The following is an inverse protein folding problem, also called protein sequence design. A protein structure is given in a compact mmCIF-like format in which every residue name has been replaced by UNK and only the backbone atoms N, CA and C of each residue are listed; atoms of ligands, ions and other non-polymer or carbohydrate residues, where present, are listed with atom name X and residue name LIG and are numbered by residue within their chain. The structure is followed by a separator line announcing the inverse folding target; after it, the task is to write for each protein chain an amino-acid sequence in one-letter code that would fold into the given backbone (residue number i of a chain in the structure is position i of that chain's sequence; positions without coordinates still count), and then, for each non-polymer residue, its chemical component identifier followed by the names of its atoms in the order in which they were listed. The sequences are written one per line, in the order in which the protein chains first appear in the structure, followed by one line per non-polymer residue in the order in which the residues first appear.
data_IF_698061822536
#
_entry.id   IF_698061822536
#
_cell.length_a   1.000
_cell.length_b   1.000
_cell.length_c   1.000
_cell.angle_alpha   90.00
_cell.angle_beta   90.00
_cell.angle_gamma   90.00
#
_symmetry.space_group_name_H-M   'P 1'
#
loop_
_entity.id
_entity.type
_entity.pdbx_description
1 polymer ?
#
# COMPACT_ATOMS: atom_id res chain seq x y z
N UNK A 1 7.66 -17.36 13.94
CA UNK A 1 8.62 -16.47 13.33
C UNK A 1 7.97 -15.58 12.35
N UNK A 2 7.33 -16.19 11.68
CA UNK A 2 7.13 -15.91 10.48
C UNK A 2 5.42 -14.72 10.49
N UNK A 3 4.70 -14.90 11.52
CA UNK A 3 3.80 -14.56 11.56
C UNK A 3 3.30 -12.94 13.29
N UNK A 4 2.64 -12.61 12.71
CA UNK A 4 2.38 -11.27 13.23
C UNK A 4 0.94 -11.30 13.34
N UNK A 5 0.39 -10.85 14.51
CA UNK A 5 -1.09 -10.75 14.71
C UNK A 5 -1.84 -11.88 14.27
N UNK A 6 -3.26 -11.80 13.44
CA UNK A 6 -3.92 -12.81 13.10
C UNK A 6 -3.26 -13.42 11.69
N UNK A 7 -2.84 -14.45 11.51
CA UNK A 7 -1.79 -14.91 10.36
C UNK A 7 -2.91 -15.74 9.74
N UNK A 8 -2.45 -15.28 8.37
CA UNK A 8 -3.22 -15.79 7.15
C UNK A 8 -2.96 -17.15 7.01
N UNK A 9 -3.94 -18.05 6.60
CA UNK A 9 -3.28 -19.73 6.40
C UNK A 9 -2.36 -20.05 5.09
N UNK A 10 -2.49 -19.02 4.21
CA UNK A 10 -1.67 -19.43 2.61
C UNK A 10 -0.06 -19.15 3.00
N UNK A 11 -0.29 -17.88 3.81
CA UNK A 11 1.90 -17.86 4.18
C UNK A 11 2.34 -18.87 5.11
N UNK A 12 1.47 -19.15 6.19
CA UNK A 12 1.78 -20.36 7.05
C UNK A 12 2.60 -21.19 6.00
N UNK A 13 1.06 -21.76 5.26
CA UNK A 13 1.86 -23.11 4.54
C UNK A 13 2.52 -23.19 3.73
N UNK A 14 3.21 -22.02 2.80
CA UNK A 14 4.03 -21.38 2.14
C UNK A 14 5.35 -21.28 2.88
N UNK A 15 5.19 -20.76 4.21
CA UNK A 15 6.77 -21.33 4.72
C UNK A 15 7.24 -22.25 5.33
N UNK A 16 5.83 -22.83 5.76
CA UNK A 16 6.34 -24.84 5.58
C UNK A 16 6.45 -25.11 4.75
N UNK A 17 5.92 -25.17 3.89
CA UNK A 17 6.54 -25.62 2.46
C UNK A 17 8.41 -25.71 2.27
N UNK A 18 8.79 -24.22 2.26
CA UNK A 18 10.09 -23.73 1.98
C UNK A 18 10.67 -24.18 2.96
N UNK A 19 10.42 -24.51 4.77
CA UNK A 19 10.65 -25.02 5.39
C UNK A 19 11.52 -26.51 5.00
N UNK A 20 10.22 -27.53 4.79
CA UNK A 20 10.72 -29.15 4.42
C UNK A 20 11.28 -28.84 3.51
N UNK A 21 11.49 -27.96 2.39
CA UNK A 21 12.34 -28.08 1.02
C UNK A 21 13.69 -28.65 1.33
N UNK A 22 14.47 -29.56 0.89
CA UNK A 22 16.22 -29.80 0.55
C UNK A 22 16.75 -28.78 0.28
N UNK A 23 17.96 -28.54 0.30
CA UNK A 23 18.72 -27.43 -0.27
C UNK A 23 18.71 -27.51 -2.11
N UNK A 24 18.67 -26.69 -2.42
CA UNK A 24 18.48 -26.21 -4.07
C UNK A 24 17.15 -26.98 -3.95
N UNK A 25 16.01 -27.74 -3.68
CA UNK A 25 15.30 -27.88 -3.51
C UNK A 25 13.86 -26.80 -4.43
N UNK A 26 12.94 -27.14 -4.88
CA UNK A 26 12.07 -26.27 -6.05
C UNK A 26 10.90 -26.00 -5.22
N UNK A 27 9.62 -25.07 -4.99
CA UNK A 27 8.73 -25.26 -5.00
C UNK A 27 7.96 -24.27 -6.12
N UNK A 28 6.45 -24.80 -6.47
CA UNK A 28 5.41 -24.28 -6.97
C UNK A 28 4.62 -23.85 -6.33
N UNK A 29 3.75 -22.47 -6.11
CA UNK A 29 2.42 -22.71 -5.47
C UNK A 29 1.88 -21.25 -5.75
N UNK A 30 0.76 -21.72 -5.77
CA UNK A 30 0.11 -20.85 -6.42
C UNK A 30 -0.88 -20.20 -4.54
N UNK A 31 -0.77 -18.46 -4.73
CA UNK A 31 -1.50 -17.98 -3.57
C UNK A 31 -1.93 -16.16 -3.46
N UNK A 32 -2.10 -15.69 -2.99
CA UNK A 32 -2.74 -14.86 -3.21
C UNK A 32 -1.66 -13.33 -3.61
N UNK A 33 -1.55 -12.53 -4.48
CA UNK A 33 -0.61 -11.36 -4.11
C UNK A 33 -0.57 -10.32 -3.75
N UNK A 34 -0.90 -10.28 -2.24
CA UNK A 34 -0.64 -9.60 -1.08
C UNK A 34 0.26 -9.16 -0.22
N UNK A 35 0.78 -10.66 -0.05
CA UNK A 35 1.61 -9.91 0.46
C UNK A 35 3.49 -9.92 -0.23
N UNK A 36 3.23 -9.57 -1.35
CA UNK A 36 3.93 -8.86 -2.17
C UNK A 36 4.56 -7.08 -1.83
N UNK A 37 3.54 -6.82 -1.08
CA UNK A 37 3.62 -5.76 -0.39
C UNK A 37 3.20 -5.71 1.13
N UNK A 38 3.05 -4.46 2.09
CA UNK A 38 2.22 -3.99 2.92
C UNK A 38 2.90 -4.46 4.13
N UNK A 39 2.48 -3.59 5.34
CA UNK A 39 3.88 -3.97 6.38
C UNK A 39 3.00 -5.21 7.14
N UNK A 40 2.02 -5.67 6.95
CA UNK A 40 1.28 -6.98 7.70
C UNK A 40 1.85 -8.43 7.09
N UNK A 41 2.92 -8.02 5.74
CA UNK A 41 3.51 -8.99 5.09
C UNK A 41 5.02 -8.96 5.38
N UNK A 42 5.24 -8.27 6.00
CA UNK A 42 6.85 -7.53 5.94
C UNK A 42 7.29 -9.55 6.40
N UNK A 43 7.20 -9.30 7.79
CA UNK A 43 8.17 -10.54 8.54
C UNK A 43 8.02 -12.19 7.31
N UNK A 44 7.07 -12.37 6.71
CA UNK A 44 7.05 -13.36 6.03
C UNK A 44 7.73 -13.23 4.94
N UNK A 45 7.81 -11.87 4.16
CA UNK A 45 8.72 -11.59 2.88
C UNK A 45 10.21 -11.97 3.29
N UNK A 46 10.35 -11.25 4.63
CA UNK A 46 11.61 -11.32 5.09
C UNK A 46 11.96 -12.87 5.20
N UNK A 47 11.29 -13.86 5.89
CA UNK A 47 11.93 -15.00 6.28
C UNK A 47 12.09 -16.11 4.56
N UNK A 48 10.73 -15.54 4.06
CA UNK A 48 10.99 -16.43 2.55
C UNK A 48 11.47 -15.95 1.50
N UNK A 49 12.12 -14.56 1.51
CA UNK A 49 13.02 -14.29 0.32
C UNK A 49 14.41 -14.49 1.07
N UNK A 50 14.48 -14.75 2.35
CA UNK A 50 15.76 -14.76 2.61
C UNK A 50 16.34 -16.12 2.80
N UNK A 51 15.22 -17.22 2.75
CA UNK A 51 15.72 -18.61 2.95
C UNK A 51 15.12 -19.27 1.36
N UNK A 52 14.60 -18.51 0.97
CA UNK A 52 14.19 -18.67 -0.79
C UNK A 52 14.68 -17.96 -1.47
N UNK A 53 14.45 -17.98 -3.06
CA UNK A 53 14.73 -17.40 -3.50
C UNK A 53 14.30 -17.10 -5.10
N UNK A 54 12.83 -16.08 -5.67
CA UNK A 54 12.15 -16.22 -6.82
C UNK A 54 13.15 -16.46 -8.07
N UNK A 55 12.41 -17.55 -8.51
CA UNK A 55 13.01 -17.62 -10.16
C UNK A 55 11.70 -17.11 -10.89
N UNK A 56 10.69 -17.68 -10.88
CA UNK A 56 9.53 -17.14 -11.69
C UNK A 56 8.36 -16.44 -11.05
N UNK A 57 7.73 -15.89 -11.35
CA UNK A 57 6.33 -15.20 -11.29
C UNK A 57 4.95 -15.05 -12.31
N UNK A 58 4.32 -15.77 -12.30
CA UNK A 58 3.06 -15.62 -12.78
C UNK A 58 1.83 -15.02 -12.92
N UNK A 59 1.53 -13.90 -13.62
CA UNK A 59 0.41 -13.09 -12.94
C UNK A 59 -0.56 -13.30 -13.74
N UNK A 60 -1.71 -13.67 -13.25
CA UNK A 60 -3.21 -13.40 -14.32
C UNK A 60 -3.66 -12.04 -14.00
N UNK A 61 -3.84 -11.45 -15.17
CA UNK A 61 -4.46 -10.33 -15.64
C UNK A 61 -5.75 -9.42 -15.41
N UNK A 62 -6.73 -10.70 -15.68
CA UNK A 62 -8.00 -10.55 -14.77
C UNK A 62 -8.67 -11.36 -13.77
N UNK A 63 -8.73 -10.28 -12.64
CA UNK A 63 -9.05 -10.50 -11.20
C UNK A 63 -10.13 -11.65 -11.02
N UNK A 64 -10.91 -11.74 -11.72
CA UNK A 64 -12.27 -12.37 -11.45
C UNK A 64 -12.49 -13.81 -12.31
N UNK A 65 -11.26 -14.32 -12.97
CA UNK A 65 -11.48 -15.37 -14.08
C UNK A 65 -10.36 -16.69 -13.18
N UNK A 66 -10.05 -16.39 -12.08
CA UNK A 66 -8.84 -17.48 -11.61
C UNK A 66 -9.74 -18.08 -10.48
N UNK A 67 -11.04 -17.85 -9.89
CA UNK A 67 -11.75 -18.30 -9.34
C UNK A 67 -13.18 -17.96 -9.63
N UNK A 68 -13.58 -17.84 -10.82
CA UNK A 68 -14.89 -17.57 -11.29
C UNK A 68 -16.15 -18.44 -10.69
N UNK A 69 -15.71 -19.53 -10.64
CA UNK A 69 -17.30 -20.46 -10.22
C UNK A 69 -17.16 -20.65 -8.34
N UNK A 70 -16.51 -19.96 -8.09
CA UNK A 70 -16.14 -19.88 -6.60
C UNK A 70 -16.91 -18.22 -6.02
N UNK A 71 -16.92 -17.25 -7.00
CA UNK A 71 -17.07 -16.16 -6.75
C UNK A 71 -15.99 -15.02 -5.69
N UNK A 72 -15.11 -15.50 -6.33
CA UNK A 72 -14.19 -15.14 -5.32
C UNK A 72 -12.89 -14.24 -5.86
N UNK A 73 -13.19 -12.95 -5.81
CA UNK A 73 -12.40 -12.21 -6.00
C UNK A 73 -10.94 -11.46 -5.07
N UNK A 74 -10.45 -12.88 -5.76
CA UNK A 74 -9.10 -12.64 -4.68
C UNK A 74 -8.30 -12.71 -6.27
N UNK A 75 -7.11 -11.62 -6.25
CA UNK A 75 -5.83 -11.75 -6.87
C UNK A 75 -4.93 -12.87 -6.16
N UNK A 76 -4.64 -13.43 -7.52
CA UNK A 76 -3.80 -14.61 -7.33
C UNK A 76 -2.21 -14.74 -8.16
N UNK A 77 -1.27 -15.39 -7.87
CA UNK A 77 -0.09 -15.46 -8.94
C UNK A 77 0.04 -16.55 -8.08
N UNK A 78 1.29 -17.35 -9.49
CA UNK A 78 1.66 -18.55 -9.45
C UNK A 78 3.03 -18.50 -9.00
N UNK A 79 4.08 -18.64 -8.07
CA UNK A 79 5.37 -18.76 -7.99
C UNK A 79 6.07 -19.67 -7.89
N UNK A 80 7.27 -19.32 -8.43
CA UNK A 80 7.86 -20.97 -8.36
C UNK A 80 9.48 -20.09 -7.42
N UNK A 81 9.74 -20.87 -6.93
CA UNK A 81 10.79 -20.31 -5.74
C UNK A 81 11.82 -21.72 -5.27
N UNK A 82 13.16 -21.60 -5.24
CA UNK A 82 14.41 -22.36 -5.04
C UNK A 82 14.63 -22.16 -3.69
N UNK A 83 15.19 -23.28 -3.07
CA UNK A 83 15.54 -23.02 -1.45
C UNK A 83 16.94 -22.92 -1.44
N UNK A 84 17.20 -21.62 -1.43
CA UNK A 84 19.00 -21.24 -1.55
C UNK A 84 19.33 -19.84 -0.71
N UNK A 85 20.12 -19.96 -0.73
CA UNK A 85 20.61 -18.29 -0.16
C UNK A 85 21.29 -17.74 -1.66
N UNK A 86 21.92 -18.15 -2.56
CA UNK A 86 22.37 -17.77 -3.83
C UNK A 86 21.57 -17.05 -4.31
N UNK A 87 21.30 -15.55 -4.60
CA UNK A 87 20.48 -14.68 -4.88
C UNK A 87 20.53 -14.90 -6.56
N UNK A 88 19.39 -15.24 -7.35
CA UNK A 88 19.52 -15.31 -9.04
C UNK A 88 19.86 -13.95 -9.63
N UNK A 89 20.39 -13.68 -10.36
CA UNK A 89 20.58 -12.20 -11.35
C UNK A 89 19.64 -11.62 -12.26
N UNK A 90 18.43 -12.44 -12.20
CA UNK A 90 17.04 -12.69 -12.83
C UNK A 90 15.81 -13.33 -12.37
N UNK A 91 14.80 -12.65 -12.38
CA UNK A 91 13.68 -13.24 -12.01
C UNK A 91 12.76 -13.00 -13.94
N UNK A 92 11.94 -14.69 -13.94
CA UNK A 92 11.45 -14.59 -14.87
C UNK A 92 9.61 -13.82 -14.41
N UNK A 93 8.89 -12.78 -15.10
CA UNK A 93 7.75 -12.75 -15.08
C UNK A 93 7.01 -13.05 -16.18
N UNK A 94 5.77 -13.60 -16.15
CA UNK A 94 5.05 -14.02 -16.88
C UNK A 94 3.93 -13.53 -16.64
N UNK A 95 2.74 -13.57 -18.03
CA UNK A 95 1.13 -13.01 -18.01
C UNK A 95 0.94 -13.44 -18.53
N UNK A 96 -0.87 -14.00 -18.51
CA UNK A 96 -1.86 -14.26 -18.77
C UNK A 96 -3.00 -13.93 -18.37
N UNK A 97 -4.24 -13.59 -19.43
CA UNK A 97 -5.28 -12.82 -19.19
C UNK A 97 -6.16 -13.74 -18.35
N UNK A 98 -5.97 -14.90 -18.18
CA UNK A 98 -6.87 -15.84 -17.44
C UNK A 98 -6.25 -17.30 -16.98
N UNK A 99 -6.64 -18.05 -15.91
CA UNK A 99 -5.80 -18.99 -15.82
C UNK A 99 -6.46 -20.44 -16.86
N UNK A 100 -7.35 -20.27 -17.84
CA UNK A 100 -7.90 -20.87 -18.78
C UNK A 100 -7.25 -20.47 -20.13
N UNK A 101 -6.90 -19.53 -20.48
CA UNK A 101 -6.44 -18.85 -21.66
C UNK A 101 -4.70 -18.59 -21.39
N UNK A 102 -3.52 -19.60 -21.93
CA UNK A 102 -2.65 -19.49 -21.87
C UNK A 102 -1.67 -18.90 -23.57
N UNK A 103 -2.73 -19.09 -24.71
CA UNK A 103 -2.59 -18.47 -25.87
C UNK A 103 -1.45 -17.31 -26.32
N UNK A 104 -1.93 -16.41 -25.49
CA UNK A 104 -1.45 -15.19 -25.50
C UNK A 104 -0.52 -14.94 -23.93
N UNK A 105 0.75 -15.71 -23.83
CA UNK A 105 1.79 -15.43 -22.32
C UNK A 105 2.61 -14.32 -22.96
N UNK A 106 2.72 -13.53 -22.27
CA UNK A 106 3.90 -12.62 -21.73
C UNK A 106 4.51 -12.92 -21.15
N UNK A 107 6.31 -12.75 -21.35
CA UNK A 107 7.35 -12.74 -20.78
C UNK A 107 8.61 -12.09 -20.69
N UNK A 108 8.86 -11.58 -18.72
CA UNK A 108 9.57 -10.75 -19.19
C UNK A 108 11.38 -11.19 -18.42
N UNK A 109 12.07 -11.26 -18.50
CA UNK A 109 13.20 -10.90 -18.05
C UNK A 109 14.06 -9.92 -16.76
N UNK A 110 13.54 -10.43 -15.91
CA UNK A 110 13.59 -8.68 -15.39
C UNK A 110 14.53 -8.84 -13.55
N UNK A 111 16.18 -8.08 -13.74
CA UNK A 111 17.02 -8.17 -12.78
C UNK A 111 16.07 -8.57 -11.05
N UNK A 112 17.18 -9.27 -10.44
CA UNK A 112 16.44 -10.09 -9.25
C UNK A 112 16.01 -8.62 -8.55
N UNK A 113 16.75 -7.67 -8.20
CA UNK A 113 17.23 -6.34 -7.23
C UNK A 113 15.91 -5.34 -7.42
N UNK A 114 15.32 -5.50 -8.82
CA UNK A 114 14.42 -4.37 -9.30
C UNK A 114 12.98 -5.21 -8.72
N UNK A 115 12.93 -6.52 -9.17
CA UNK A 115 11.61 -7.50 -8.39
C UNK A 115 11.72 -7.36 -7.24
N UNK A 116 12.48 -7.68 -6.12
CA UNK A 116 12.86 -7.71 -4.78
C UNK A 116 13.17 -7.10 -4.34
N UNK A 117 13.27 -5.84 -3.59
CA UNK A 117 13.85 -4.73 -3.32
C UNK A 117 13.33 -4.10 -1.98
N UNK A 118 14.33 -3.27 -1.46
CA UNK A 118 13.91 -2.34 -0.22
C UNK A 118 14.44 -3.28 0.73
N UNK A 119 14.60 -2.66 2.12
CA UNK A 119 14.56 -3.28 3.05
C UNK A 119 13.56 -4.38 3.86
N UNK A 120 12.48 -3.90 3.24
CA UNK A 120 11.12 -4.70 3.77
C UNK A 120 10.88 -5.97 2.19
N UNK A 121 11.96 -5.65 1.63
CA UNK A 121 11.70 -7.27 0.65
C UNK A 121 10.40 -7.42 0.08
N UNK A 122 10.33 -5.54 -0.77
CA UNK A 122 8.90 -5.36 -1.88
C UNK A 122 9.03 -6.36 -2.64
N UNK A 123 7.71 -6.98 -3.27
CA UNK A 123 8.14 -7.55 -4.61
C UNK A 123 7.07 -7.19 -5.79
N UNK A 124 8.00 -6.48 -6.75
CA UNK A 124 7.23 -5.37 -7.39
C UNK A 124 6.83 -6.40 -8.87
N UNK A 125 5.51 -6.33 -9.04
CA UNK A 125 5.09 -7.12 -10.35
C UNK A 125 4.95 -6.41 -11.33
N UNK A 126 5.54 -6.56 -12.24
CA UNK A 126 5.45 -6.09 -13.76
C UNK A 126 4.60 -6.71 -14.82
N UNK A 127 4.23 -6.01 -15.59
CA UNK A 127 3.62 -6.84 -17.25
C UNK A 127 3.77 -6.43 -18.20
N UNK A 128 4.65 -5.21 -17.96
CA UNK A 128 5.21 -5.11 -19.67
C UNK A 128 6.70 -4.12 -19.36
N UNK A 129 7.65 -4.31 -20.72
CA UNK A 129 8.86 -3.57 -20.75
C UNK A 129 8.80 -2.00 -19.79
N UNK A 130 7.93 -1.44 -20.17
CA UNK A 130 7.68 0.50 -19.63
C UNK A 130 7.75 0.30 -18.43
N UNK A 131 7.18 -0.29 -17.52
CA UNK A 131 6.81 -0.79 -15.80
C UNK A 131 8.23 -1.06 -15.51
N UNK A 132 8.82 -2.09 -16.06
CA UNK A 132 10.27 -2.25 -16.00
C UNK A 132 11.14 -0.63 -15.92
N UNK A 133 10.84 0.22 -16.74
CA UNK A 133 11.93 1.32 -17.05
C UNK A 133 10.93 2.38 -16.14
N UNK A 134 10.28 1.93 -15.07
CA UNK A 134 9.51 2.85 -14.43
C UNK A 134 10.45 2.68 -13.48
N UNK A 135 11.01 1.11 -12.85
CA UNK A 135 11.37 0.58 -11.98
C UNK A 135 12.91 1.11 -11.48
N UNK A 136 13.53 1.13 -13.32
CA UNK A 136 15.05 1.13 -12.82
C UNK A 136 14.69 2.56 -12.66
N UNK A 137 13.77 3.84 -13.28
CA UNK A 137 13.67 4.67 -12.33
C UNK A 137 14.15 5.07 -11.68
N UNK A 138 13.22 4.86 -10.38
CA UNK A 138 12.71 4.72 -9.42
C UNK A 138 13.82 4.42 -8.57
N UNK A 139 14.40 2.72 -8.65
CA UNK A 139 15.76 2.72 -8.20
C UNK A 139 17.36 3.51 -8.53
N UNK A 140 16.97 4.70 -9.36
CA UNK A 140 18.29 5.36 -8.63
C UNK A 140 17.85 6.62 -8.11
N UNK A 141 16.44 6.74 -7.11
CA UNK A 141 16.45 7.60 -5.99
C UNK A 141 17.01 6.58 -4.48
N UNK A 142 17.96 7.63 -4.25
CA UNK A 142 18.39 7.33 -2.77
C UNK A 142 17.79 7.64 -1.67
N UNK A 143 16.30 8.28 -1.49
CA UNK A 143 15.89 9.03 -1.14
C UNK A 143 14.37 8.01 -0.62
N UNK A 144 14.06 8.16 0.55
CA UNK A 144 12.03 7.74 1.28
C UNK A 144 12.24 8.23 1.81
N UNK A 145 10.40 8.38 2.21
CA UNK A 145 10.18 9.26 2.88
C UNK A 145 10.64 9.27 4.37
N UNK A 146 11.08 8.33 4.89
CA UNK A 146 11.79 8.12 6.28
C UNK A 146 13.19 8.93 6.37
N UNK A 147 13.74 8.71 5.31
CA UNK A 147 15.18 9.40 5.34
C UNK A 147 15.45 10.82 4.60
N UNK A 148 13.78 11.48 4.38
CA UNK A 148 13.98 13.06 4.17
C UNK A 148 12.84 13.41 5.76
N UNK A 149 13.16 12.79 6.55
CA UNK A 149 11.86 13.04 7.98
C UNK A 149 10.67 13.16 8.19
N UNK A 150 10.18 12.38 6.77
CA UNK A 150 8.67 12.01 6.88
C UNK A 150 8.05 10.87 6.97
N UNK A 151 6.68 10.52 7.44
CA UNK A 151 6.12 9.03 6.88
C UNK A 151 4.67 9.31 6.85
N UNK A 152 4.24 7.77 6.26
CA UNK A 152 2.97 8.25 5.84
C UNK A 152 2.20 7.03 7.03
N UNK A 153 0.86 7.63 7.64
CA UNK A 153 0.36 7.03 8.71
C UNK A 153 -1.37 6.90 7.58
N UNK A 154 -1.97 5.79 8.67
CA UNK A 154 -3.48 5.79 8.04
C UNK A 154 -4.03 6.36 8.74
N UNK A 155 -5.30 7.25 8.27
CA UNK A 155 -6.11 7.63 9.35
C UNK A 155 -6.65 7.55 10.56
N UNK A 156 -7.04 7.94 10.79
CA UNK A 156 -7.39 7.45 12.49
C UNK A 156 -8.41 6.64 13.22
N UNK A 157 -9.72 7.73 12.54
CA UNK A 157 -10.82 7.35 12.50
C UNK A 157 -11.77 6.08 11.87
N UNK A 158 -12.43 5.03 12.31
CA UNK A 158 -12.79 4.23 11.42
C UNK A 158 -14.39 4.47 11.92
N UNK A 159 -15.26 5.22 11.00
CA UNK A 159 -16.56 6.01 10.58
C UNK A 159 -17.51 4.71 11.50
N UNK A 160 -17.64 3.67 10.73
CA UNK A 160 -19.00 2.58 10.86
C UNK A 160 -18.68 2.28 12.58
N UNK A 161 -17.39 2.57 13.70
CA UNK A 161 -17.14 1.34 14.37
C UNK A 161 -17.04 2.91 16.09
N UNK A 162 -17.48 4.09 15.02
CA UNK A 162 -17.09 5.26 16.23
C UNK A 162 -18.04 6.42 15.71
N UNK A 163 -19.70 5.59 15.73
CA UNK A 163 -21.13 6.48 14.97
C UNK A 163 -21.44 7.13 16.45
N UNK A 164 -20.97 6.98 17.46
CA UNK A 164 -21.89 7.86 18.84
C UNK A 164 -21.16 8.81 18.71
N UNK A 165 -19.50 9.13 18.33
CA UNK A 165 -19.01 10.42 18.48
C UNK A 165 -19.26 11.40 17.11
N UNK A 166 -19.46 11.11 16.05
CA UNK A 166 -19.70 11.45 15.00
C UNK A 166 -21.08 12.34 14.60
N UNK A 167 -20.40 13.70 14.69
CA UNK A 167 -21.84 15.42 14.05
C UNK A 167 -21.98 15.14 12.91
N UNK A 168 -22.59 15.72 12.58
CA UNK A 168 -22.97 16.58 10.98
C UNK A 168 -22.98 18.09 11.13
N UNK A 169 -22.80 18.69 11.69
CA UNK A 169 -22.96 19.87 12.51
C UNK A 169 -21.57 20.19 13.57
N UNK A 170 -20.79 21.62 13.16
CA UNK A 170 -20.42 21.94 14.68
C UNK A 170 -20.44 21.86 15.71
N UNK A 171 -20.44 21.50 16.77
CA UNK A 171 -21.18 21.80 18.03
C UNK A 171 -19.74 22.20 19.18
N UNK A 172 -19.64 22.12 20.24
CA UNK A 172 -18.87 22.68 21.64
C UNK A 172 -18.14 21.39 21.47
N UNK A 173 -16.95 21.50 22.07
CA UNK A 173 -15.73 20.35 21.94
C UNK A 173 -15.37 19.26 20.01
N UNK A 174 -16.44 19.88 19.27
CA UNK A 174 -16.26 19.56 17.99
C UNK A 174 -14.89 19.29 17.16
N UNK A 175 -14.49 18.74 16.18
CA UNK A 175 -12.86 19.01 15.29
C UNK A 175 -13.75 18.05 14.30
N UNK A 176 -13.11 18.82 13.37
CA UNK A 176 -13.19 18.07 11.99
C UNK A 176 -12.89 16.94 11.63
N UNK A 177 -13.64 16.20 10.99
CA UNK A 177 -13.13 14.69 10.64
C UNK A 177 -13.00 14.79 9.07
N UNK A 178 -11.81 14.26 8.53
CA UNK A 178 -11.33 14.51 6.74
C UNK A 178 -11.64 13.24 6.64
N UNK A 179 -12.29 13.33 5.18
CA UNK A 179 -12.51 12.00 4.44
C UNK A 179 -12.28 12.06 3.24
N UNK A 180 -12.15 11.63 2.08
CA UNK A 180 -11.91 11.15 1.16
C UNK A 180 -11.85 12.27 0.00
N UNK A 181 -13.71 12.30 0.27
CA UNK A 181 -13.93 13.47 -0.78
C UNK A 181 -14.03 14.86 -0.17
N UNK A 182 -12.83 15.25 0.86
CA UNK A 182 -12.58 16.63 1.32
C UNK A 182 -11.21 16.83 0.33
N UNK A 183 -10.46 15.63 -0.50
CA UNK A 183 -9.71 15.98 -1.78
C UNK A 183 -9.87 16.46 -2.94
N UNK A 184 -9.87 17.40 -3.24
CA UNK A 184 -10.74 17.80 -4.72
C UNK A 184 -9.43 19.09 -5.40
N UNK A 185 -9.24 18.50 -6.44
CA UNK A 185 -7.83 19.09 -7.37
C UNK A 185 -6.75 19.71 -6.83
N UNK A 186 -6.17 18.49 -5.82
CA UNK A 186 -5.30 19.37 -5.32
C UNK A 186 -5.36 19.12 -3.78
N UNK A 187 -6.59 20.16 -3.41
CA UNK A 187 -6.42 20.61 -2.11
C UNK A 187 -7.12 20.30 -1.87
N UNK A 188 -7.42 20.31 0.32
CA UNK A 188 -8.12 19.74 0.97
C UNK A 188 -9.35 21.04 1.33
N UNK A 189 -10.60 20.86 1.08
CA UNK A 189 -11.91 21.82 1.12
C UNK A 189 -12.75 21.00 2.17
N UNK A 190 -13.14 22.05 3.48
CA UNK A 190 -13.56 21.76 4.73
C UNK A 190 -14.54 22.56 5.15
N UNK A 191 -15.81 22.77 5.37
CA UNK A 191 -16.32 21.64 5.28
C UNK A 191 -17.13 21.77 3.95
N UNK A 192 -17.27 20.77 3.48
CA UNK A 192 -18.47 20.38 2.19
C UNK A 192 -19.89 19.33 2.41
N UNK A 193 -20.23 20.08 3.16
CA UNK A 193 -21.67 19.57 3.80
C UNK A 193 -22.35 18.37 3.91
N UNK A 194 -21.23 17.27 3.98
CA UNK A 194 -21.33 15.93 3.42
C UNK A 194 -21.53 15.29 5.26
N UNK A 195 -22.74 14.23 5.50
CA UNK A 195 -22.74 13.54 7.03
C UNK A 195 -21.69 13.27 7.38
N UNK A 196 -21.16 13.35 8.75
CA UNK A 196 -20.47 13.35 9.95
C UNK A 196 -19.42 13.63 9.55
N UNK A 197 -19.28 15.00 9.50
CA UNK A 197 -17.96 15.72 8.84
C UNK A 197 -17.24 16.54 10.34
N UNK A 198 -17.49 16.04 11.80
CA UNK A 198 -17.51 16.72 12.93
C UNK A 198 -17.57 14.86 14.10
N UNK A 199 -16.14 15.58 15.03
CA UNK A 199 -16.34 14.00 15.71
C UNK A 199 -15.64 15.05 16.98
N UNK A 200 -16.64 14.29 18.24
CA UNK A 200 -16.42 14.69 19.49
C UNK A 200 -15.82 13.62 20.24
N UNK A 201 -14.67 13.96 20.66
CA UNK A 201 -13.84 12.44 21.73
C UNK A 201 -12.47 13.32 22.15
N UNK A 202 -12.30 12.33 23.45
CA UNK A 202 -11.46 12.52 24.12
C UNK A 202 -10.30 11.25 23.72
N UNK A 203 -10.69 11.02 22.59
CA UNK A 203 -9.75 9.90 22.68
C UNK A 203 -8.42 10.35 21.72
N UNK A 204 -7.07 10.25 22.28
CA UNK A 204 -6.36 10.67 21.51
C UNK A 204 -5.97 9.59 20.22
N UNK A 205 -6.14 8.35 20.53
CA UNK A 205 -5.82 7.71 19.27
C UNK A 205 -6.54 8.04 18.02
N UNK A 206 -7.79 9.20 18.25
CA UNK A 206 -8.94 9.33 17.10
C UNK A 206 -8.53 10.64 16.39
N UNK A 207 -7.69 11.82 17.17
CA UNK A 207 -7.74 13.11 17.14
C UNK A 207 -5.71 13.13 17.01
N UNK A 208 -5.55 14.24 16.07
CA UNK A 208 -3.69 14.58 15.57
C UNK A 208 -4.01 16.03 16.01
N UNK A 209 -2.88 16.66 15.72
CA UNK A 209 -2.57 17.83 15.61
C UNK A 209 -2.85 18.66 14.65
N UNK A 210 -3.64 20.26 14.74
CA UNK A 210 -3.66 20.52 13.49
C UNK A 210 -2.65 21.33 12.88
N UNK A 211 -1.86 20.51 12.05
CA UNK A 211 -0.60 20.72 11.08
C UNK A 211 -0.51 20.57 9.58
N UNK A 212 0.62 21.04 9.23
CA UNK A 212 0.34 20.93 7.64
C UNK A 212 0.57 19.28 7.72
N UNK A 213 -0.13 18.86 6.62
CA UNK A 213 -0.06 17.74 5.76
C UNK A 213 -0.03 17.34 4.46
N UNK A 214 0.45 16.37 3.72
CA UNK A 214 -0.46 15.65 2.26
C UNK A 214 -1.13 14.41 2.75
N UNK A 215 -2.46 15.05 2.43
CA UNK A 215 -3.52 13.58 2.52
C UNK A 215 -3.80 12.99 1.30
N UNK A 216 -3.79 11.78 0.91
CA UNK A 216 -3.65 11.02 0.20
C UNK A 216 -5.10 9.76 0.30
N UNK A 217 -5.33 9.35 -0.59
CA UNK A 217 -6.84 8.68 -0.97
C UNK A 217 -6.08 7.17 -0.61
N UNK A 218 -6.45 6.68 0.52
CA UNK A 218 -6.44 5.29 0.17
C UNK A 218 -6.59 4.04 -0.80
N UNK A 219 -8.19 4.13 -1.36
CA UNK A 219 -8.49 3.53 -2.70
C UNK A 219 -9.24 4.41 -3.42
N UNK A 220 -8.97 4.44 -4.80
CA UNK A 220 -9.21 4.71 -5.78
C UNK A 220 -9.59 3.23 -6.70
N UNK A 221 -10.49 4.14 -8.06
CA UNK A 221 -11.07 2.92 -8.57
C UNK A 221 -9.97 2.35 -9.44
N UNK A 222 -9.81 1.55 -10.42
CA UNK A 222 -8.92 1.06 -11.45
C UNK A 222 -8.82 1.89 -12.47
N UNK A 223 -10.13 2.24 -12.69
CA UNK A 223 -10.66 2.93 -14.09
C UNK A 223 -10.06 4.13 -13.47
N UNK A 224 -9.90 5.05 -12.84
CA UNK A 224 -9.78 6.64 -12.71
C UNK A 224 -8.36 6.94 -12.98
N UNK A 225 -8.22 7.82 -14.01
CA UNK A 225 -7.22 8.48 -14.72
C UNK A 225 -6.00 8.30 -13.80
N UNK A 226 -5.88 8.74 -12.47
CA UNK A 226 -5.07 9.12 -11.71
C UNK A 226 -4.89 8.31 -10.41
N UNK A 227 -4.23 7.35 -10.20
CA UNK A 227 -4.43 6.17 -9.08
C UNK A 227 -3.55 6.65 -7.87
N UNK A 228 -2.76 7.70 -7.76
CA UNK A 228 -2.85 8.30 -6.87
C UNK A 228 -3.18 9.68 -6.53
N UNK A 229 -3.79 10.54 -5.54
CA UNK A 229 -4.90 11.21 -5.39
C UNK A 229 -4.07 11.62 -4.18
N UNK A 230 -3.92 12.97 -4.17
CA UNK A 230 -3.59 13.30 -3.22
C UNK A 230 -4.04 15.40 -3.01
N UNK A 231 -4.45 15.52 -1.39
CA UNK A 231 -4.50 16.74 -1.52
C UNK A 231 -3.27 17.58 -0.17
N UNK A 232 -3.01 19.02 -0.36
CA UNK A 232 -2.38 19.91 0.44
C UNK A 232 -3.13 20.18 1.22
N UNK A 233 -3.06 20.05 2.64
CA UNK A 233 -3.57 20.31 3.89
C UNK A 233 -2.79 21.02 4.58
N UNK A 234 -2.86 22.72 4.82
CA UNK A 234 -2.43 23.65 5.30
C UNK A 234 -3.15 23.91 6.91
N UNK A 235 -2.48 24.12 8.02
CA UNK A 235 -3.34 23.78 9.43
C UNK A 235 -3.43 25.95 9.66
N UNK A 236 -2.30 26.71 8.48
CA UNK A 236 -3.39 28.37 8.86
C UNK A 236 -4.39 28.42 7.75
N UNK A 237 -5.04 27.91 7.32
CA UNK A 237 -6.45 27.21 6.36
C UNK A 237 -7.70 26.99 7.27
N UNK A 238 -7.71 26.44 8.78
CA UNK A 238 -8.53 26.09 9.81
C UNK A 238 -7.78 26.63 10.85
N UNK A 239 -7.42 27.26 11.44
CA UNK A 239 -6.83 28.21 12.21
C UNK A 239 -7.60 27.77 13.80
N UNK A 240 -9.12 28.53 13.54
CA UNK A 240 -9.96 27.73 14.43
C UNK A 240 -9.56 26.10 15.55
N UNK A 241 -9.11 25.48 15.18
CA UNK A 241 -9.00 24.20 15.26
C UNK A 241 -7.54 23.96 15.72
N UNK A 242 -7.62 23.53 17.14
CA UNK A 242 -6.50 22.99 17.83
C UNK A 242 -6.24 21.83 16.84
N UNK A 243 -6.65 20.68 17.06
CA UNK A 243 -7.08 19.49 16.33
C UNK A 243 -7.93 19.06 15.39
N UNK A 244 -7.62 17.43 14.80
CA UNK A 244 -8.60 17.12 13.61
C UNK A 244 -8.45 15.91 13.97
N UNK A 245 -9.43 15.43 12.73
CA UNK A 245 -9.19 13.56 12.93
C UNK A 245 -9.50 13.67 11.34
N UNK A 246 -8.82 12.25 11.15
CA UNK A 246 -8.93 12.06 9.32
C UNK A 246 -9.53 10.34 9.21
N UNK A 247 -10.66 10.13 8.24
CA UNK A 247 -11.33 8.82 8.14
C UNK A 247 -10.13 7.94 7.72
N UNK A 248 -9.91 6.59 8.28
CA UNK A 248 -9.47 5.82 8.26
C UNK A 248 -9.72 4.98 6.21
N UNK A 249 -9.86 5.44 5.33
CA UNK A 249 -9.97 5.85 4.29
C UNK A 249 -8.48 7.00 3.45
N UNK A 250 -8.46 8.19 4.20
CA UNK A 250 -7.37 8.60 4.13
C UNK A 250 -6.11 7.99 4.43
N UNK A 251 -4.98 7.92 3.67
CA UNK A 251 -3.75 8.19 4.54
C UNK A 251 -3.14 9.28 4.32
N UNK A 252 -1.78 9.92 5.13
CA UNK A 252 -1.47 11.26 5.37
C UNK A 252 -0.40 11.03 5.45
N UNK A 253 0.51 11.94 5.11
CA UNK A 253 2.19 11.96 5.09
C UNK A 253 2.85 13.04 6.43
N UNK A 254 3.19 13.29 7.09
CA UNK A 254 3.38 13.90 8.60
C UNK A 254 5.05 13.87 8.87
N UNK A 255 5.01 15.08 9.42
CA UNK A 255 6.88 14.77 9.92
C UNK A 255 7.20 14.02 10.90
N UNK A 256 8.41 13.76 11.00
CA UNK A 256 8.31 12.33 12.12
C UNK A 256 8.92 13.47 13.36
N UNK A 257 9.85 14.28 12.87
CA UNK A 257 10.57 14.76 14.41
C UNK A 257 9.84 16.82 14.45
N UNK A 258 9.69 16.99 12.96
CA UNK A 258 9.12 18.25 13.12
C UNK A 258 7.76 18.66 12.56
N UNK A 259 6.86 19.45 12.16
CA UNK A 259 6.22 19.88 11.42
C UNK A 259 6.80 20.17 10.09
N UNK A 260 5.91 19.57 9.09
CA UNK A 260 6.13 19.59 7.88
C UNK A 260 6.06 21.72 7.40
N UNK A 261 7.12 22.33 6.63
CA UNK A 261 7.20 23.00 5.83
C UNK A 261 5.64 23.15 4.47
N UNK A 262 5.00 24.07 4.38
CA UNK A 262 4.47 24.45 3.34
C UNK A 262 5.38 24.42 1.64
N UNK A 263 6.23 24.53 1.69
CA UNK A 263 7.17 24.46 0.92
C UNK A 263 7.30 22.94 0.65
N UNK A 264 7.65 21.66 1.89
CA UNK A 264 7.76 20.28 1.64
C UNK A 264 6.17 19.68 1.59
N UNK A 265 5.00 20.08 2.09
CA UNK A 265 4.12 19.67 1.31
C UNK A 265 3.69 19.95 0.01
N UNK A 266 4.12 20.62 -0.23
CA UNK A 266 3.74 20.97 -2.12
C UNK A 266 5.19 20.64 -2.88
N UNK A 267 5.90 20.46 -2.11
CA UNK A 267 6.78 19.82 -2.99
C UNK A 267 6.80 18.09 -2.99
N UNK A 268 6.17 17.51 -2.19
CA UNK A 268 5.73 16.05 -1.74
C UNK A 268 4.43 16.05 -2.75
N UNK A 269 3.66 16.92 -2.53
CA UNK A 269 2.20 17.08 -3.86
C UNK A 269 2.84 16.92 -5.30
N UNK A 270 3.51 17.56 -5.56
CA UNK A 270 4.16 17.68 -7.40
C UNK A 270 4.97 16.46 -7.11
N UNK A 271 5.89 15.61 -6.54
CA UNK A 271 6.21 14.45 -6.27
C UNK A 271 5.08 12.73 -6.44
N UNK A 272 4.02 13.20 -6.03
CA UNK A 272 3.04 12.45 -5.63
C UNK A 272 1.91 12.17 -6.91
N UNK A 273 1.73 13.58 -7.79
CA UNK A 273 0.84 13.78 -8.74
C UNK A 273 1.71 13.83 -9.95
#
# INVERSE_FOLDING_TARGET
EVCYGAPNLYFIFASMGLFNLCENGEMVYIIPRSWTSGAYFKRFREYFLTEGKLEHIHLFVIRNKVFDKESVLQETIIIKVRKTTEKPETVTITSSKSNSDFSELTSLIVPYDLVVAGSDYYVYLVTDENEVEVLKKLHKFDKTLPTIGVKMKTGLTVDFRNREILRDEEEEGAIPLFYSQHIKQGKVEFPIQKEHEYVVTEQKGLMQDNKNYLFVKRFTAKEEPRRLQCGVYLAKRFPQYQKISTQNKINFVDGVLTEMSECLVYGLYVLFN
#
